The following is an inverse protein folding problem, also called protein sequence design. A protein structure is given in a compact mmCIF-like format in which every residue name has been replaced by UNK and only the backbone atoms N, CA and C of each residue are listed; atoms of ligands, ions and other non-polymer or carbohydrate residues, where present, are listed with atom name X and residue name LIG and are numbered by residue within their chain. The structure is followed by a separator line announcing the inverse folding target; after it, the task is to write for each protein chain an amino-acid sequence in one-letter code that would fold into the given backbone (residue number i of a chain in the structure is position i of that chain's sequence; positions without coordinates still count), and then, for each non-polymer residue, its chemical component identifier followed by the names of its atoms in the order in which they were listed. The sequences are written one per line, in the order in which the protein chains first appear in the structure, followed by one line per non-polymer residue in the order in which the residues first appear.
data_IF_631574039540
#
_entry.id   IF_631574039540
#
_cell.length_a   1.000
_cell.length_b   1.000
_cell.length_c   1.000
_cell.angle_alpha   90.00
_cell.angle_beta   90.00
_cell.angle_gamma   90.00
#
_symmetry.space_group_name_H-M   'P 1'
#
loop_
_entity.id
_entity.type
_entity.pdbx_description
1 polymer ?
#
# COMPACT_ATOMS: atom_id res chain seq x y z
N UNK A 1 1.03 -0.82 1.03
CA UNK A 1 2.44 -0.81 0.51
C UNK A 1 2.86 0.98 -0.38
N UNK A 2 4.01 1.06 -0.43
CA UNK A 2 4.39 2.47 -1.49
C UNK A 2 5.63 2.72 -0.65
N UNK A 3 6.01 3.80 -0.90
CA UNK A 3 7.47 4.54 -0.38
C UNK A 3 7.16 5.98 -0.42
N UNK A 4 8.06 6.49 0.34
CA UNK A 4 7.96 7.87 -0.02
C UNK A 4 9.53 8.35 -0.60
N UNK A 5 9.75 8.91 -1.66
CA UNK A 5 11.39 9.39 -2.45
C UNK A 5 11.12 10.83 -1.75
N UNK A 6 12.28 11.27 -1.08
CA UNK A 6 12.42 12.60 -0.28
C UNK A 6 14.07 13.07 -0.95
N UNK A 7 14.19 14.19 -0.49
CA UNK A 7 15.31 14.92 -1.08
C UNK A 7 15.72 15.43 0.13
N UNK A 8 17.18 15.28 0.13
CA UNK A 8 17.94 15.51 1.46
C UNK A 8 17.83 17.19 2.11
N UNK A 9 17.48 18.04 3.11
CA UNK A 9 17.66 19.39 3.87
C UNK A 9 19.08 19.72 3.04
N UNK A 10 19.08 20.92 2.65
CA UNK A 10 20.50 21.23 2.40
C UNK A 10 21.44 20.30 1.58
N UNK A 11 21.00 20.10 1.03
CA UNK A 11 21.33 19.93 -0.82
C UNK A 11 21.26 20.96 -1.61
N UNK A 12 22.38 21.01 -2.52
CA UNK A 12 23.06 22.02 -3.04
C UNK A 12 22.19 21.96 -4.75
N UNK A 13 21.41 20.84 -4.57
CA UNK A 13 21.12 20.47 -5.86
C UNK A 13 19.65 20.37 -5.74
N UNK A 14 18.89 21.19 -5.33
CA UNK A 14 17.59 21.12 -4.77
C UNK A 14 16.83 21.10 -6.52
N UNK A 15 16.93 21.68 -7.61
CA UNK A 15 16.33 21.86 -8.78
C UNK A 15 16.46 20.59 -9.44
N UNK A 16 17.10 20.19 -9.22
CA UNK A 16 17.66 18.59 -10.04
C UNK A 16 16.55 17.60 -8.92
N UNK A 17 16.47 17.74 -7.52
CA UNK A 17 15.85 17.12 -6.67
C UNK A 17 14.71 17.40 -7.03
N UNK A 18 14.18 18.15 -7.14
CA UNK A 18 12.54 18.08 -7.36
C UNK A 18 12.24 17.64 -9.15
N UNK A 19 13.14 17.80 -10.29
CA UNK A 19 13.05 17.13 -11.59
C UNK A 19 13.31 15.70 -11.24
N UNK A 20 13.74 14.73 -10.71
CA UNK A 20 13.87 13.59 -10.53
C UNK A 20 12.70 13.58 -9.61
N UNK A 21 12.67 13.85 -8.73
CA UNK A 21 11.18 13.50 -8.03
C UNK A 21 9.82 13.82 -8.93
N UNK A 22 9.89 14.31 -9.81
CA UNK A 22 8.49 15.35 -10.65
C UNK A 22 8.62 13.98 -11.83
N UNK A 23 9.71 13.44 -12.15
CA UNK A 23 9.77 12.61 -13.19
C UNK A 23 9.26 11.01 -12.46
N UNK A 24 9.92 10.67 -11.41
CA UNK A 24 9.82 9.35 -10.56
C UNK A 24 8.54 8.91 -10.30
N UNK A 25 7.63 10.38 -10.10
CA UNK A 25 6.32 10.11 -9.88
C UNK A 25 5.17 10.71 -10.10
N UNK A 26 5.29 11.25 -11.16
CA UNK A 26 4.38 12.41 -11.95
C UNK A 26 4.45 12.43 -13.40
N UNK A 27 5.35 11.74 -14.15
CA UNK A 27 5.31 11.57 -15.41
C UNK A 27 4.65 10.67 -16.22
N UNK A 28 3.59 10.70 -16.53
CA UNK A 28 2.81 10.09 -17.15
C UNK A 28 3.35 8.70 -17.96
N UNK A 29 4.55 8.84 -18.97
CA UNK A 29 5.68 8.51 -20.14
C UNK A 29 5.92 7.63 -18.86
N UNK A 30 6.87 8.31 -18.03
CA UNK A 30 8.08 7.36 -17.33
C UNK A 30 6.70 6.22 -16.25
N UNK A 31 5.68 6.66 -16.06
CA UNK A 31 4.91 5.69 -15.13
C UNK A 31 4.33 4.63 -16.04
N UNK A 32 3.83 4.86 -16.97
CA UNK A 32 3.19 3.65 -18.59
C UNK A 32 4.59 2.30 -18.51
N UNK A 33 6.05 3.49 -18.73
CA UNK A 33 7.34 2.03 -19.15
C UNK A 33 7.82 1.94 -17.60
N UNK A 34 7.42 2.24 -16.63
CA UNK A 34 7.50 1.54 -15.25
C UNK A 34 6.85 0.40 -15.35
N UNK A 35 5.25 0.31 -16.00
CA UNK A 35 4.40 -0.52 -15.81
C UNK A 35 4.44 -1.92 -16.62
N UNK A 36 5.01 -1.47 -18.07
CA UNK A 36 5.39 -2.08 -18.83
C UNK A 36 6.61 -3.03 -18.23
N UNK A 37 7.40 -2.77 -18.13
CA UNK A 37 8.73 -3.19 -17.77
C UNK A 37 8.40 -3.90 -16.02
N UNK A 38 7.80 -3.97 -15.01
CA UNK A 38 7.93 -4.46 -14.25
C UNK A 38 6.41 -5.18 -13.87
N UNK A 39 5.30 -4.42 -14.31
CA UNK A 39 3.75 -5.07 -13.99
C UNK A 39 3.32 -4.48 -13.01
N UNK A 40 3.79 -3.48 -12.54
CA UNK A 40 3.19 -3.11 -11.59
C UNK A 40 2.49 -2.18 -11.83
N UNK A 41 1.45 -1.72 -10.67
CA UNK A 41 0.58 -0.56 -10.63
C UNK A 41 1.24 1.19 -10.20
N UNK A 42 1.53 2.07 -10.77
CA UNK A 42 2.04 2.86 -10.39
C UNK A 42 0.73 4.22 -10.28
N UNK A 43 1.75 5.10 -9.41
CA UNK A 43 0.71 5.85 -8.84
C UNK A 43 0.37 7.29 -9.64
N UNK A 44 0.55 6.98 -11.45
CA UNK A 44 -0.21 8.30 -12.14
C UNK A 44 -1.67 7.37 -12.66
N UNK A 45 -2.80 8.12 -11.97
CA UNK A 45 -4.06 7.94 -12.86
C UNK A 45 -4.45 7.24 -14.26
N UNK A 46 -3.82 8.75 -14.99
CA UNK A 46 -3.97 8.88 -16.25
C UNK A 46 -3.33 7.13 -17.14
N UNK A 47 -2.22 7.46 -16.74
CA UNK A 47 -1.50 6.66 -17.45
C UNK A 47 -1.53 5.17 -17.22
N UNK A 48 -2.27 4.81 -15.79
CA UNK A 48 -2.99 3.23 -15.42
C UNK A 48 -3.86 3.03 -16.06
N UNK A 49 -4.96 4.48 -16.13
CA UNK A 49 -6.63 4.07 -16.81
C UNK A 49 -6.25 4.11 -18.23
N UNK A 50 -5.06 4.40 -19.22
CA UNK A 50 -5.05 3.91 -20.32
C UNK A 50 -4.28 3.00 -20.61
N UNK A 51 -3.44 2.16 -20.21
CA UNK A 51 -3.05 0.68 -19.83
C UNK A 51 -4.43 -0.20 -19.59
N UNK A 52 -5.05 0.13 -18.54
CA UNK A 52 -6.16 -0.57 -18.49
C UNK A 52 -7.23 -0.68 -19.44
N UNK A 53 -7.36 0.13 -20.18
CA UNK A 53 -8.17 -0.03 -21.23
C UNK A 53 -7.54 -0.25 -22.57
N UNK A 54 -6.79 -0.59 -22.69
CA UNK A 54 -5.87 -0.97 -23.48
C UNK A 54 -5.82 -2.71 -23.64
N UNK A 55 -5.20 -2.98 -24.53
CA UNK A 55 -5.22 -4.46 -25.13
C UNK A 55 -3.89 -5.34 -23.48
N UNK A 56 -3.89 -4.49 -22.94
CA UNK A 56 -2.15 -4.63 -22.62
C UNK A 56 -3.02 -6.43 -21.89
N UNK A 57 -1.94 -7.44 -21.65
CA UNK A 57 -2.41 -8.49 -20.71
C UNK A 57 -0.75 -8.81 -19.86
N UNK A 58 -0.65 -9.55 -18.81
CA UNK A 58 0.02 -10.32 -18.44
C UNK A 58 0.07 -11.89 -18.41
N UNK A 59 0.87 -12.32 -19.14
CA UNK A 59 1.16 -13.38 -19.75
C UNK A 59 1.68 -14.34 -18.32
N UNK A 60 2.14 -13.99 -17.05
CA UNK A 60 2.77 -14.43 -16.05
C UNK A 60 1.25 -14.90 -15.55
N UNK A 61 -0.03 -13.99 -15.63
CA UNK A 61 -1.03 -14.21 -15.15
C UNK A 61 -2.22 -14.38 -16.36
N UNK A 62 -2.15 -15.17 -17.01
CA UNK A 62 -2.72 -16.53 -17.81
C UNK A 62 -2.98 -15.40 -19.02
N UNK A 63 -2.55 -13.98 -19.41
CA UNK A 63 -3.15 -13.23 -20.16
C UNK A 63 -4.15 -12.29 -19.53
N UNK A 64 -4.46 -11.61 -18.37
CA UNK A 64 -5.12 -11.06 -17.59
C UNK A 64 -4.94 -9.40 -17.67
N UNK A 65 -5.54 -8.87 -17.72
CA UNK A 65 -5.43 -7.69 -17.66
C UNK A 65 -5.68 -7.01 -16.03
N UNK A 66 -4.70 -7.20 -15.47
CA UNK A 66 -4.58 -7.06 -13.59
C UNK A 66 -4.27 -5.25 -13.58
N UNK A 67 -3.96 -4.41 -14.52
CA UNK A 67 -3.97 -2.96 -14.30
C UNK A 67 -5.10 -2.36 -13.97
N UNK A 68 -6.14 -3.37 -15.07
CA UNK A 68 -7.42 -2.75 -15.32
C UNK A 68 -8.33 -2.80 -13.71
N UNK A 69 -8.03 -3.98 -12.95
CA UNK A 69 -8.76 -4.48 -11.53
C UNK A 69 -8.22 -3.44 -10.51
N UNK A 70 -7.07 -3.17 -10.34
CA UNK A 70 -6.26 -2.21 -9.73
C UNK A 70 -6.75 -0.77 -9.99
N UNK A 71 -6.93 -0.42 -11.28
CA UNK A 71 -7.39 0.87 -11.44
C UNK A 71 -9.30 0.94 -10.75
N UNK A 72 -9.78 0.33 -11.14
CA UNK A 72 -11.14 -0.26 -10.96
C UNK A 72 -11.35 -0.05 -9.36
N UNK A 73 -10.15 -1.01 -8.38
CA UNK A 73 -10.00 -0.56 -6.96
C UNK A 73 -9.98 0.07 -6.78
N UNK A 74 -8.49 1.07 -7.20
CA UNK A 74 -8.01 2.20 -6.56
C UNK A 74 -9.32 3.36 -6.47
N UNK A 75 -9.81 3.29 -7.43
CA UNK A 75 -11.33 4.56 -7.52
C UNK A 75 -11.99 4.06 -6.47
N UNK A 76 -11.99 2.98 -5.38
CA UNK A 76 -13.35 2.55 -4.88
C UNK A 76 -12.43 2.76 -3.02
N UNK A 77 -10.90 3.01 -3.13
CA UNK A 77 -10.13 3.57 -2.04
C UNK A 77 -10.81 4.73 -1.39
N UNK A 78 -10.92 4.35 0.30
CA UNK A 78 -11.55 5.16 0.83
C UNK A 78 -10.64 5.41 2.35
N UNK A 79 -10.10 6.66 2.34
CA UNK A 79 -8.70 6.90 3.33
C UNK A 79 -9.34 7.51 4.49
N UNK A 80 -10.41 7.66 4.36
CA UNK A 80 -11.47 8.58 5.99
C UNK A 80 -10.94 8.21 7.32
N UNK A 81 -11.33 6.33 6.96
CA UNK A 81 -10.54 5.93 8.49
C UNK A 81 -9.20 6.12 8.61
N UNK A 82 -7.97 6.45 8.01
CA UNK A 82 -6.84 5.98 7.83
C UNK A 82 -6.39 6.91 9.28
N UNK A 83 -5.34 6.34 9.95
CA UNK A 83 -5.08 7.15 11.09
C UNK A 83 -3.36 7.22 11.25
N UNK A 84 -2.80 7.75 12.52
CA UNK A 84 -1.68 8.04 13.17
C UNK A 84 -1.13 6.43 13.18
N UNK A 85 -2.17 5.54 13.99
CA UNK A 85 -1.65 4.26 14.89
C UNK A 85 -1.38 3.26 13.41
N UNK A 86 -1.98 3.69 12.39
CA UNK A 86 -2.47 2.16 11.17
C UNK A 86 -1.05 1.39 10.92
N UNK A 87 -0.11 1.91 10.63
CA UNK A 87 1.19 1.13 10.66
C UNK A 87 1.70 0.50 11.63
N UNK A 88 1.75 0.71 12.90
CA UNK A 88 1.34 0.45 13.96
C UNK A 88 0.61 -0.84 14.71
N UNK A 89 -0.46 -0.71 14.25
CA UNK A 89 -1.66 -1.68 14.47
C UNK A 89 -1.37 -2.73 13.33
N UNK A 90 -1.20 -2.16 12.15
CA UNK A 90 -0.64 -3.71 11.28
C UNK A 90 0.58 -4.24 11.59
N UNK A 91 1.44 -3.63 12.32
CA UNK A 91 2.28 -4.36 12.86
C UNK A 91 2.16 -5.53 13.94
N UNK A 92 1.43 -4.77 15.01
CA UNK A 92 0.88 -5.35 15.99
C UNK A 92 -0.15 -6.64 15.62
N UNK A 93 -1.02 -6.34 14.55
CA UNK A 93 -1.94 -7.68 14.42
C UNK A 93 -1.18 -8.92 13.71
N UNK A 94 0.06 -8.74 12.61
CA UNK A 94 0.93 -9.59 12.10
C UNK A 94 1.71 -9.91 13.15
N UNK A 95 2.00 -9.43 14.34
CA UNK A 95 2.85 -10.14 15.24
C UNK A 95 1.55 -11.13 15.88
N UNK A 96 0.46 -10.44 16.26
CA UNK A 96 -0.26 -11.75 17.36
C UNK A 96 -1.15 -12.35 16.14
N UNK A 97 -1.40 -12.64 15.17
CA UNK A 97 -1.67 -13.62 14.25
C UNK A 97 -0.93 -14.62 13.81
N UNK A 98 0.50 -14.44 13.65
CA UNK A 98 1.19 -15.22 13.21
C UNK A 98 0.65 -16.67 14.04
N UNK A 99 0.96 -16.75 14.99
CA UNK A 99 0.56 -18.36 15.99
C UNK A 99 -0.89 -18.86 14.96
N UNK A 100 -1.55 -18.30 14.87
CA UNK A 100 -2.94 -18.30 14.08
C UNK A 100 -2.73 -18.71 13.06
N UNK A 101 -2.49 -18.07 12.19
CA UNK A 101 -2.40 -18.43 10.88
C UNK A 101 -1.43 -19.77 10.21
N UNK A 102 -0.41 -20.29 11.72
CA UNK A 102 0.40 -21.60 11.78
C UNK A 102 -0.19 -22.36 12.94
N UNK A 103 -1.48 -22.19 12.83
CA UNK A 103 -2.23 -22.94 13.87
C UNK A 103 -1.85 -23.77 15.37
N UNK A 104 -0.86 -22.60 15.82
CA UNK A 104 -0.19 -23.10 17.46
C UNK A 104 -1.74 -22.26 18.33
N UNK A 105 -1.97 -21.17 17.88
CA UNK A 105 -3.39 -20.63 18.88
C UNK A 105 -4.52 -20.74 18.07
N UNK A 106 -5.67 -20.39 18.88
CA UNK A 106 -6.88 -20.39 18.06
C UNK A 106 -6.97 -18.70 17.63
N UNK A 107 -8.57 -17.93 17.37
CA UNK A 107 -8.48 -16.99 16.87
C UNK A 107 -8.81 -16.23 18.27
N UNK A 108 -9.86 -16.75 18.98
CA UNK A 108 -9.65 -16.35 20.22
C UNK A 108 -8.43 -15.40 21.03
N UNK A 109 -7.66 -16.57 21.31
CA UNK A 109 -6.01 -16.18 21.79
C UNK A 109 -5.28 -14.97 21.16
N UNK A 110 -5.05 -15.21 19.62
CA UNK A 110 -4.79 -14.15 18.44
C UNK A 110 -5.19 -13.15 19.20
N UNK A 111 -6.97 -12.48 19.03
CA UNK A 111 -7.50 -11.33 19.38
C UNK A 111 -7.00 -10.74 20.60
N UNK A 112 -6.72 -11.80 21.51
CA UNK A 112 -6.61 -11.28 22.89
C UNK A 112 -4.99 -10.70 23.28
N UNK A 113 -4.57 -11.16 22.34
CA UNK A 113 -3.09 -11.01 22.21
C UNK A 113 -3.58 -9.49 21.41
N UNK A 114 -3.75 -9.50 20.08
CA UNK A 114 -3.89 -8.29 19.41
C UNK A 114 -3.98 -6.75 20.37
N UNK A 115 -5.45 -7.32 21.43
CA UNK A 115 -5.72 -6.17 21.82
C UNK A 115 -4.80 -5.45 22.94
N UNK A 116 -4.14 -6.35 23.93
CA UNK A 116 -3.11 -6.57 24.86
C UNK A 116 -1.94 -5.38 24.42
N UNK A 117 -1.44 -5.90 23.27
CA UNK A 117 -0.52 -5.32 22.37
C UNK A 117 -0.67 -3.52 21.96
N UNK A 118 -1.79 -3.62 21.71
CA UNK A 118 -2.93 -2.59 21.47
C UNK A 118 -2.47 -1.36 22.14
N UNK A 119 -3.37 -2.06 23.42
CA UNK A 119 -3.34 -0.92 24.81
C UNK A 119 -2.09 -0.98 25.30
N UNK A 120 -0.69 -1.97 25.38
CA UNK A 120 0.30 -1.35 25.67
C UNK A 120 0.90 -0.65 25.00
N UNK A 121 0.91 -0.54 23.51
CA UNK A 121 1.76 0.53 22.63
C UNK A 121 0.74 1.79 22.63
N UNK A 122 -0.44 1.57 22.33
CA UNK A 122 -1.03 3.06 22.38
C UNK A 122 -1.95 3.10 23.48
N UNK A 123 -1.95 3.88 24.73
CA UNK A 123 -2.61 3.51 25.57
C UNK A 123 -3.82 4.34 25.71
N UNK A 124 -4.14 5.95 24.99
CA UNK A 124 -4.89 6.40 24.40
C UNK A 124 -5.95 5.47 23.91
N UNK A 125 -5.75 4.13 23.28
CA UNK A 125 -6.72 3.44 22.37
C UNK A 125 -7.67 2.56 23.70
N UNK A 126 -8.97 2.84 23.55
CA UNK A 126 -9.28 2.21 25.18
C UNK A 126 -9.62 0.98 24.47
N UNK A 127 -10.21 0.70 23.36
CA UNK A 127 -11.69 0.06 22.91
C UNK A 127 -11.22 -0.46 21.39
N UNK A 128 -10.95 -2.11 21.56
CA UNK A 128 -10.84 -2.63 20.18
C UNK A 128 -11.99 -3.56 19.42
N UNK A 129 -12.72 -2.95 18.27
CA UNK A 129 -14.45 -3.68 17.68
C UNK A 129 -13.97 -4.27 16.97
N UNK A 130 -14.34 -6.20 17.44
CA UNK A 130 -14.49 -6.63 15.49
C UNK A 130 -15.91 -6.44 14.80
N UNK A 131 -15.12 -6.92 13.76
CA UNK A 131 -16.88 -6.91 13.04
C UNK A 131 -17.30 -8.47 13.62
N UNK A 132 -18.67 -8.02 13.09
CA UNK A 132 -19.22 -9.23 13.52
C UNK A 132 -19.51 -10.72 12.66
#
# INVERSE_FOLDING_TARGET
GGTWICGAAGSDNIETIKDVMQKLTCDEAIMKQITMDTQDYTNNEKAMNEIANSDYSSAFLGGQNHIALFAEAAAKIDMSNAGPYDQGLNESFQNAFKDYFTGNVDEDTAKANFETAIKEKYPELTDVVWPA
#
